data_IF_704527315287
#
_entry.id   IF_704527315287
#
_cell.length_a   1.000
_cell.length_b   1.000
_cell.length_c   1.000
_cell.angle_alpha   90.00
_cell.angle_beta   90.00
_cell.angle_gamma   90.00
#
_symmetry.space_group_name_H-M   'P 1'
#
loop_
_entity.id
_entity.type
_entity.pdbx_description
1 polymer ?
#
# COMPACT_ATOMS: atom_id res chain seq x y z
N UNK A 1 16.06 -13.08 1.74
CA UNK A 1 14.62 -12.72 1.01
C UNK A 1 13.58 -11.48 1.83
N UNK A 2 13.36 -10.41 1.05
CA UNK A 2 12.58 -9.79 1.65
C UNK A 2 11.43 -10.11 2.76
N UNK A 3 11.20 -9.87 3.62
CA UNK A 3 9.47 -9.84 4.54
C UNK A 3 8.43 -9.71 3.62
N UNK A 4 8.13 -8.82 2.99
CA UNK A 4 7.33 -8.48 2.32
C UNK A 4 6.91 -9.27 0.84
N UNK A 5 8.45 -10.34 0.53
CA UNK A 5 7.91 -11.52 -0.84
C UNK A 5 7.91 -12.59 0.03
N UNK A 6 7.72 -12.61 1.18
CA UNK A 6 7.47 -14.13 2.03
C UNK A 6 6.12 -13.82 2.54
N UNK A 7 5.56 -12.76 3.22
CA UNK A 7 4.23 -12.35 2.99
C UNK A 7 3.28 -12.47 1.71
N UNK A 8 3.72 -11.61 0.37
CA UNK A 8 3.23 -12.13 -0.88
C UNK A 8 2.93 -13.09 -0.97
N UNK A 9 4.30 -14.18 -1.03
CA UNK A 9 4.14 -15.86 -1.28
C UNK A 9 3.80 -16.53 -0.72
N UNK A 10 3.41 -16.07 0.99
CA UNK A 10 2.71 -16.98 1.68
C UNK A 10 0.87 -16.76 1.45
N UNK A 11 0.67 -15.49 1.15
CA UNK A 11 -0.59 -14.97 0.76
C UNK A 11 -0.80 -16.14 -0.31
N UNK A 12 -0.69 -16.42 -1.26
CA UNK A 12 -0.76 -16.76 -2.44
C UNK A 12 -0.88 -17.74 -2.44
N UNK A 13 0.19 -19.00 -1.34
CA UNK A 13 -0.14 -20.33 -1.11
C UNK A 13 -1.49 -20.64 -0.27
N UNK A 14 -1.62 -19.58 0.76
CA UNK A 14 -2.91 -19.70 1.26
C UNK A 14 -4.01 -19.45 0.81
N UNK A 15 -4.26 -18.82 -0.29
CA UNK A 15 -4.83 -18.50 -1.55
C UNK A 15 -5.51 -19.86 -1.84
N UNK A 16 -4.25 -20.69 -2.84
CA UNK A 16 -4.72 -21.95 -3.59
C UNK A 16 -5.07 -22.71 -2.51
N UNK A 17 -4.87 -23.06 -1.48
CA UNK A 17 -4.98 -24.18 -0.25
C UNK A 17 -6.82 -23.36 0.04
N UNK A 18 -7.10 -22.36 0.31
CA UNK A 18 -8.67 -21.97 0.72
C UNK A 18 -9.19 -22.69 -0.87
N UNK A 19 -9.10 -22.02 -1.83
CA UNK A 19 -9.64 -22.34 -3.35
C UNK A 19 -9.72 -23.99 -3.42
N UNK A 20 -8.76 -24.70 -2.86
CA UNK A 20 -8.61 -26.31 -2.94
C UNK A 20 -9.94 -26.50 -2.11
N UNK A 21 -9.41 -26.26 -0.92
CA UNK A 21 -10.18 -26.98 0.39
C UNK A 21 -11.96 -26.40 0.67
N UNK A 22 -12.17 -24.97 -0.40
CA UNK A 22 -13.46 -24.83 -1.24
C UNK A 22 -14.69 -25.32 -1.97
N UNK A 23 -13.38 -25.91 -2.84
CA UNK A 23 -13.68 -27.07 -3.90
C UNK A 23 -14.57 -28.21 -3.29
N UNK A 24 -13.53 -29.03 -2.38
CA UNK A 24 -13.74 -29.95 -1.92
C UNK A 24 -15.18 -29.70 -0.88
N UNK A 25 -15.25 -28.57 -0.12
CA UNK A 25 -16.57 -28.41 0.20
C UNK A 25 -17.39 -28.20 -0.58
N UNK A 26 -17.57 -27.94 -1.58
CA UNK A 26 -18.70 -28.14 -2.48
C UNK A 26 -19.16 -29.58 -3.10
N UNK A 27 -18.22 -30.24 -3.49
CA UNK A 27 -18.21 -31.37 -3.76
C UNK A 27 -18.84 -32.54 -2.96
N UNK A 28 -19.18 -32.16 -1.47
CA UNK A 28 -19.30 -32.82 -0.32
C UNK A 28 -20.79 -33.14 -0.23
N UNK A 29 -21.87 -32.11 -1.05
CA UNK A 29 -23.10 -31.86 -0.48
C UNK A 29 -24.05 -32.41 -1.92
N UNK A 30 -25.09 -32.75 -1.75
CA UNK A 30 -26.21 -33.12 -2.55
C UNK A 30 -26.84 -31.93 -3.49
N UNK A 31 -26.87 -31.62 -4.80
CA UNK A 31 -27.17 -31.19 -5.75
C UNK A 31 -28.24 -29.67 -5.63
N UNK A 32 -28.80 -29.96 -4.79
CA UNK A 32 -29.21 -28.49 -4.18
C UNK A 32 -28.60 -27.28 -3.43
N UNK A 33 -27.77 -28.03 -2.51
CA UNK A 33 -26.56 -27.09 -1.67
C UNK A 33 -25.86 -26.65 -2.56
N UNK A 34 -25.17 -27.40 -3.78
CA UNK A 34 -24.22 -27.25 -4.83
C UNK A 34 -24.05 -25.57 -5.08
N UNK A 35 -25.59 -25.09 -5.77
CA UNK A 35 -25.47 -24.18 -6.03
C UNK A 35 -25.00 -23.11 -5.45
N UNK A 36 -25.77 -23.25 -3.90
CA UNK A 36 -25.42 -22.21 -2.75
C UNK A 36 -24.34 -21.93 -2.30
N UNK A 37 -23.46 -23.28 -2.26
CA UNK A 37 -22.27 -23.07 -1.74
C UNK A 37 -20.71 -22.62 -2.77
N UNK A 38 -21.59 -22.74 -4.12
CA UNK A 38 -20.40 -22.17 -5.17
C UNK A 38 -20.87 -20.79 -5.63
N UNK A 39 -21.97 -20.29 -5.01
CA UNK A 39 -22.16 -18.94 -4.61
C UNK A 39 -21.14 -18.14 -3.47
N UNK A 40 -21.23 -18.76 -2.41
CA UNK A 40 -20.96 -18.14 -0.73
C UNK A 40 -18.74 -18.42 -1.79
N UNK A 41 -19.05 -19.06 -2.14
CA UNK A 41 -17.17 -18.93 -2.79
C UNK A 41 -16.80 -18.44 -3.26
N UNK A 42 -17.58 -17.75 -4.78
CA UNK A 42 -17.35 -17.14 -5.56
C UNK A 42 -17.50 -15.20 -5.19
N UNK A 43 -18.18 -15.66 -4.06
CA UNK A 43 -18.27 -13.82 -3.30
C UNK A 43 -17.44 -14.01 -2.25
N UNK A 44 -16.71 -14.83 -1.72
CA UNK A 44 -15.72 -14.92 -0.49
C UNK A 44 -14.46 -14.82 -1.55
N UNK A 45 -14.17 -15.43 -2.80
CA UNK A 45 -13.23 -15.07 -3.86
C UNK A 45 -13.44 -13.56 -4.28
N UNK A 46 -14.18 -13.29 -4.52
CA UNK A 46 -14.36 -11.69 -5.14
C UNK A 46 -14.03 -10.49 -4.18
N UNK A 47 -14.61 -10.97 -2.69
CA UNK A 47 -14.47 -10.06 -1.47
C UNK A 47 -12.69 -10.08 -1.02
N UNK A 48 -11.72 -11.33 -0.91
CA UNK A 48 -10.73 -11.03 -0.43
C UNK A 48 -9.77 -10.70 -2.15
N UNK A 49 -10.26 -10.83 -3.27
CA UNK A 49 -9.16 -9.49 -4.48
C UNK A 49 -9.82 -8.71 -3.99
N UNK A 50 -10.63 -8.05 -3.84
CA UNK A 50 -11.46 -6.73 -3.61
C UNK A 50 -10.51 -5.86 -2.08
N UNK A 51 -10.25 -6.56 -0.97
CA UNK A 51 -9.65 -6.48 0.13
C UNK A 51 -8.16 -6.41 -0.13
N UNK A 52 -7.56 -7.18 -1.42
CA UNK A 52 -5.86 -7.33 -1.35
C UNK A 52 -6.06 -5.43 -2.54
N UNK A 53 -7.05 -5.55 -3.53
CA UNK A 53 -6.95 -4.42 -3.86
C UNK A 53 -6.98 -2.91 -3.03
N UNK A 54 -8.06 -2.74 -2.61
CA UNK A 54 -8.24 -1.96 -1.25
C UNK A 54 -6.87 -1.48 -0.62
N UNK A 55 -5.91 -2.65 -0.48
CA UNK A 55 -4.92 -2.45 0.78
C UNK A 55 -3.78 -2.08 0.04
N UNK A 56 -3.66 -2.58 -1.34
CA UNK A 56 -2.58 -1.84 -2.62
C UNK A 56 -3.33 -0.49 -3.03
N UNK A 57 -4.25 -0.04 -2.99
CA UNK A 57 -4.83 1.09 -3.40
C UNK A 57 -4.57 2.11 -2.11
N UNK A 58 -4.42 1.72 -0.65
CA UNK A 58 -4.34 2.84 0.63
C UNK A 58 -2.70 2.66 0.74
N UNK A 59 -2.20 1.38 0.25
CA UNK A 59 -0.38 1.82 -0.01
C UNK A 59 0.14 2.73 -0.72
N UNK A 60 -0.42 2.53 -1.72
CA UNK A 60 -0.16 3.76 -2.67
C UNK A 60 -0.27 4.94 -2.58
N UNK A 61 -1.40 5.24 -2.38
CA UNK A 61 -2.15 6.61 -1.54
C UNK A 61 -1.19 6.97 -0.26
N UNK A 62 -1.06 6.32 0.87
CA UNK A 62 0.28 6.87 2.12
C UNK A 62 1.32 7.02 1.21
N UNK A 63 1.94 6.42 0.61
CA UNK A 63 3.37 6.51 -0.22
C UNK A 63 3.26 7.79 -0.76
N UNK A 64 2.14 8.21 -1.74
CA UNK A 64 2.12 9.49 -2.04
C UNK A 64 2.26 10.82 -1.09
N UNK A 65 1.38 10.80 -0.29
CA UNK A 65 1.20 11.44 0.90
C UNK A 65 2.43 11.85 1.63
N UNK A 66 3.66 10.34 1.94
CA UNK A 66 4.98 10.48 2.48
C UNK A 66 6.10 11.25 1.38
N UNK A 67 5.75 10.83 0.27
CA UNK A 67 6.63 11.57 -0.75
C UNK A 67 6.19 13.44 -1.09
N UNK A 68 4.96 13.44 -1.01
CA UNK A 68 4.60 15.07 -0.80
C UNK A 68 5.02 15.75 0.54
N UNK A 69 4.76 15.29 1.57
CA UNK A 69 5.46 15.41 2.65
C UNK A 69 7.05 16.02 3.15
N UNK A 70 8.10 14.86 2.35
CA UNK A 70 8.80 14.91 1.66
C UNK A 70 9.63 16.14 1.14
N UNK A 71 8.99 15.94 -0.09
CA UNK A 71 9.05 17.15 -0.84
C UNK A 71 9.09 18.51 -0.22
N UNK A 72 7.57 18.87 0.68
CA UNK A 72 7.95 19.61 1.32
C UNK A 72 8.83 19.93 2.29
N UNK A 73 9.25 19.55 3.06
CA UNK A 73 10.07 19.73 3.79
C UNK A 73 11.54 19.68 2.89
N UNK A 74 11.90 19.42 2.25
CA UNK A 74 13.46 19.46 1.35
C UNK A 74 13.05 21.34 0.50
N UNK A 75 11.96 21.76 0.30
CA UNK A 75 11.56 23.08 -0.48
C UNK A 75 12.05 24.00 0.49
N UNK A 76 10.89 24.08 1.90
CA UNK A 76 11.51 24.70 3.19
C UNK A 76 13.07 24.69 3.71
N UNK A 77 14.04 23.79 4.03
CA UNK A 77 15.45 23.54 4.25
C UNK A 77 15.84 24.47 3.20
N UNK A 78 15.45 24.71 1.46
CA UNK A 78 16.23 25.39 0.67
C UNK A 78 15.64 26.58 0.75
N UNK A 79 14.71 26.93 1.09
CA UNK A 79 14.12 28.35 1.30
C UNK A 79 15.41 29.30 2.61
N UNK A 80 15.18 28.11 3.88
CA UNK A 80 15.67 28.75 4.99
C UNK A 80 17.29 28.99 4.36
N UNK A 81 18.17 28.27 3.67
CA UNK A 81 19.96 28.03 3.30
C UNK A 81 20.02 29.54 2.48
N UNK A 82 18.33 30.11 1.53
CA UNK A 82 18.82 30.82 0.42
C UNK A 82 18.27 32.39 1.57
N UNK A 83 17.77 32.06 2.84
CA UNK A 83 17.31 33.48 3.07
C UNK A 83 18.46 33.40 4.40
N UNK A 84 19.35 32.84 4.78
CA UNK A 84 20.72 32.77 5.39
C UNK A 84 21.26 33.32 4.88
N UNK A 85 21.84 32.99 3.48
CA UNK A 85 22.56 33.39 2.95
C UNK A 85 22.68 34.79 2.52
N UNK A 86 21.28 35.58 2.72
CA UNK A 86 21.07 36.62 1.77
C UNK A 86 21.33 37.56 3.32
N UNK A 87 20.81 37.11 4.31
CA UNK A 87 21.42 37.85 5.68
C UNK A 87 22.74 37.67 5.78
N UNK A 88 23.46 36.51 5.51
CA UNK A 88 25.02 36.85 5.99
C UNK A 88 25.71 37.61 4.42
N UNK A 89 25.04 37.86 3.49
CA UNK A 89 25.58 38.75 2.68
C UNK A 89 25.42 40.34 2.83
N UNK A 90 24.19 40.48 3.54
CA UNK A 90 23.49 41.79 3.94
C UNK A 90 24.61 42.08 5.08
N UNK A 91 24.73 41.72 6.03
CA UNK A 91 25.80 41.84 6.77
C UNK A 91 27.07 41.75 6.78
N UNK A 92 27.55 41.16 5.72
CA UNK A 92 28.89 41.75 5.44
C UNK A 92 29.29 42.95 4.62
N UNK A 93 28.16 43.21 3.78
CA UNK A 93 27.88 44.85 3.26
C UNK A 93 27.70 45.82 3.83
N UNK A 94 27.13 45.79 5.77
CA UNK A 94 27.40 46.47 6.25
C UNK A 94 28.39 46.87 7.31
N UNK A 95 29.36 45.62 7.10
CA UNK A 95 30.55 45.83 8.13
C UNK A 95 31.63 47.08 7.24
N UNK A 96 31.58 46.81 5.99
CA UNK A 96 32.67 47.13 4.26
C UNK A 96 32.36 48.47 4.22
N UNK A 97 30.88 49.46 4.61
CA UNK A 97 30.46 50.94 4.34
C UNK A 97 30.39 51.22 5.94
#
# INVERSE_FOLDING_TARGET
MSIERFLVFGSVIAWCVLSYCTAFWVESVDGYLVGNRRRVIAMWRIQCILTVLNVFAYGQLMRWFDDDAAREKVQDRRQMQVKNLKNLKKSQKKVRG
#
